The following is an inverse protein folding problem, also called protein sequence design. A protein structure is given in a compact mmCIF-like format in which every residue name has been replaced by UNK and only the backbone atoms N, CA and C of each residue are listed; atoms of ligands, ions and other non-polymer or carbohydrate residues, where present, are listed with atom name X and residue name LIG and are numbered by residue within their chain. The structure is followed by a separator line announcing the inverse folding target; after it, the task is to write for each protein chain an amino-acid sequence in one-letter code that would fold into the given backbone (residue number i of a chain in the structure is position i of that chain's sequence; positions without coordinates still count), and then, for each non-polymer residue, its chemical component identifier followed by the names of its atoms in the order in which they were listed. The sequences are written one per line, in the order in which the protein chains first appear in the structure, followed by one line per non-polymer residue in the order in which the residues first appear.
data_IF_146508074686
#
_entry.id   IF_146508074686
#
_cell.length_a   1.000
_cell.length_b   1.000
_cell.length_c   1.000
_cell.angle_alpha   90.00
_cell.angle_beta   90.00
_cell.angle_gamma   90.00
#
_symmetry.space_group_name_H-M   'P 1'
#
loop_
_entity.id
_entity.type
_entity.pdbx_description
1 polymer ?
#
# COMPACT_ATOMS: atom_id res chain seq x y z
N UNK A 1 -4.77 -3.87 15.87
CA UNK A 1 -4.31 -3.36 15.23
C UNK A 1 -4.89 -2.53 14.33
N UNK A 2 -4.66 -1.82 13.50
CA UNK A 2 -5.32 -0.89 12.30
C UNK A 2 -4.33 -0.88 11.27
N UNK A 3 -5.03 -1.54 10.10
CA UNK A 3 -4.30 -1.49 8.86
C UNK A 3 -5.46 -0.52 7.64
N UNK A 4 -4.44 0.22 7.05
CA UNK A 4 -5.44 0.89 6.06
C UNK A 4 -4.25 0.36 4.89
N UNK A 5 -5.20 -0.56 3.89
CA UNK A 5 -4.82 -0.78 2.97
C UNK A 5 -5.30 0.30 1.66
N UNK A 6 -4.73 0.97 0.87
CA UNK A 6 -4.86 1.80 -0.24
C UNK A 6 -5.06 1.14 -1.62
N UNK A 7 -5.99 0.88 -2.29
CA UNK A 7 -6.03 0.31 -3.64
C UNK A 7 -6.58 1.15 -4.62
N UNK A 8 -6.08 0.83 -5.97
CA UNK A 8 -6.45 2.08 -6.89
C UNK A 8 -8.17 2.43 -7.17
N UNK A 9 -8.99 1.11 -7.44
CA UNK A 9 -10.46 1.06 -7.78
C UNK A 9 -10.80 -0.84 -6.96
N UNK A 10 -12.04 -0.45 -6.09
CA UNK A 10 -12.72 -1.57 -5.56
C UNK A 10 -13.61 -2.18 -6.99
N UNK A 11 -12.47 -3.43 -7.43
CA UNK A 11 -13.33 -3.50 -8.93
C UNK A 11 -12.96 -5.33 -8.21
N UNK A 12 -13.78 -6.08 -9.29
CA UNK A 12 -13.34 -7.63 -8.85
C UNK A 12 -11.99 -7.77 -9.65
N UNK A 13 -10.87 -8.00 -9.48
CA UNK A 13 -9.33 -8.20 -9.26
C UNK A 13 -8.47 -9.17 -7.69
N UNK A 14 -7.85 -9.79 -8.55
CA UNK A 14 -7.05 -10.48 -7.39
C UNK A 14 -6.96 -10.10 -5.98
N UNK A 15 -6.50 -8.80 -6.42
CA UNK A 15 -5.90 -8.42 -5.14
C UNK A 15 -7.04 -7.97 -4.23
N UNK A 16 -8.28 -7.82 -4.41
CA UNK A 16 -9.10 -7.00 -3.62
C UNK A 16 -10.08 -7.95 -2.85
N UNK A 17 -9.90 -9.05 -3.95
CA UNK A 17 -10.87 -11.01 -3.80
C UNK A 17 -10.22 -10.94 -2.70
N UNK A 18 -8.35 -10.99 -2.65
CA UNK A 18 -7.57 -11.57 -1.37
C UNK A 18 -7.94 -11.42 -0.38
N UNK A 19 -7.95 -9.74 -0.42
CA UNK A 19 -8.37 -8.73 0.55
C UNK A 19 -9.64 -9.55 1.31
N UNK A 20 -10.84 -9.18 1.05
CA UNK A 20 -12.12 -9.20 1.33
C UNK A 20 -11.96 -11.21 1.95
N UNK A 21 -11.55 -12.02 1.22
CA UNK A 21 -11.46 -13.05 1.87
C UNK A 21 -10.41 -13.93 2.93
N UNK A 22 -9.61 -12.88 3.03
CA UNK A 22 -8.64 -12.87 4.28
C UNK A 22 -9.19 -11.97 5.34
N UNK A 23 -10.06 -11.65 5.23
CA UNK A 23 -11.17 -10.10 6.11
C UNK A 23 -11.22 -10.65 7.51
N UNK A 24 -11.56 -12.15 7.62
CA UNK A 24 -11.71 -13.11 8.84
C UNK A 24 -10.56 -13.01 9.39
N UNK A 25 -9.45 -13.68 8.94
CA UNK A 25 -8.35 -14.08 9.22
C UNK A 25 -7.85 -12.58 10.53
N UNK A 26 -7.92 -11.65 9.49
CA UNK A 26 -7.25 -10.17 10.12
C UNK A 26 -7.64 -10.18 11.36
N UNK A 27 -9.16 -10.23 11.12
CA UNK A 27 -9.75 -9.62 12.22
C UNK A 27 -9.92 -10.70 13.51
N UNK A 28 -9.53 -12.36 13.13
CA UNK A 28 -9.59 -12.96 14.09
C UNK A 28 -8.22 -12.94 14.97
N UNK A 29 -7.27 -12.04 14.70
CA UNK A 29 -5.97 -11.59 15.05
C UNK A 29 -6.01 -10.32 15.84
N UNK A 30 -7.21 -9.57 16.10
CA UNK A 30 -7.28 -7.92 16.54
C UNK A 30 -7.20 -6.90 15.68
N UNK A 31 -6.95 -7.51 14.68
CA UNK A 31 -6.91 -6.43 13.21
C UNK A 31 -8.45 -5.54 12.91
N UNK A 32 -8.45 -3.88 13.29
CA UNK A 32 -9.67 -3.52 12.34
C UNK A 32 -9.10 -3.25 11.03
N UNK A 33 -9.89 -3.61 10.24
CA UNK A 33 -9.99 -2.98 8.56
C UNK A 33 -10.48 -1.99 7.91
N UNK A 34 -9.06 -1.43 7.43
CA UNK A 34 -9.95 -0.05 6.56
C UNK A 34 -9.07 0.01 4.99
N UNK A 35 -9.73 0.74 4.05
CA UNK A 35 -9.79 0.76 2.84
C UNK A 35 -9.93 2.09 2.17
N UNK A 36 -9.06 2.49 1.79
CA UNK A 36 -9.03 4.05 0.57
C UNK A 36 -9.14 3.33 -0.86
N UNK A 37 -10.51 3.51 -1.24
CA UNK A 37 -10.29 3.55 -2.83
C UNK A 37 -9.71 5.24 -3.18
N UNK A 38 -8.64 4.61 -4.16
CA UNK A 38 -8.31 6.29 -5.02
C UNK A 38 -8.33 6.54 -6.22
N UNK A 39 -9.76 5.56 -7.06
CA UNK A 39 -9.95 6.09 -8.13
C UNK A 39 -10.71 6.91 -8.31
N UNK A 40 -11.45 7.37 -9.21
CA UNK A 40 -12.55 8.90 -9.55
C UNK A 40 -13.98 8.02 -8.97
N UNK A 41 -13.82 6.55 -9.28
CA UNK A 41 -15.27 5.72 -9.06
C UNK A 41 -14.91 5.21 -8.09
N UNK A 42 -15.86 4.61 -7.28
CA UNK A 42 -15.88 3.67 -6.11
C UNK A 42 -16.17 2.47 -6.72
N UNK A 43 -15.68 1.35 -6.96
CA UNK A 43 -16.00 -0.05 -8.15
C UNK A 43 -16.84 -0.50 -7.35
N UNK A 44 -17.47 -0.95 -7.96
CA UNK A 44 -18.59 -2.06 -7.63
C UNK A 44 -18.65 -3.43 -6.45
N UNK A 45 -17.20 -3.87 -6.31
CA UNK A 45 -16.74 -4.33 -5.57
C UNK A 45 -16.49 -3.67 -3.77
N UNK A 46 -17.09 -2.40 -3.50
CA UNK A 46 -16.75 -1.70 -2.22
C UNK A 46 -17.66 -2.44 -1.39
N UNK A 47 -18.91 -2.99 -1.68
CA UNK A 47 -20.20 -3.57 -0.74
C UNK A 47 -19.58 -4.76 -0.22
N UNK A 48 -18.95 -5.39 -0.68
CA UNK A 48 -17.91 -6.64 -0.64
C UNK A 48 -17.21 -6.50 0.33
N UNK A 49 -16.21 -5.25 0.22
CA UNK A 49 -15.30 -4.91 1.24
C UNK A 49 -16.47 -4.41 2.39
N UNK A 50 -17.22 -3.09 2.43
CA UNK A 50 -18.30 -3.25 3.88
C UNK A 50 -18.68 -4.38 4.46
N UNK A 51 -19.42 -5.27 3.20
CA UNK A 51 -19.95 -6.68 4.02
C UNK A 51 -18.84 -7.82 4.69
N UNK A 52 -17.28 -7.27 4.55
CA UNK A 52 -16.26 -7.80 5.02
C UNK A 52 -15.85 -7.10 6.40
N UNK A 53 -16.56 -5.94 6.65
CA UNK A 53 -16.19 -5.42 7.93
C UNK A 53 -15.24 -4.37 7.91
N UNK A 54 -14.61 -4.08 6.42
CA UNK A 54 -14.04 -2.90 6.16
C UNK A 54 -14.71 -1.52 6.81
N UNK A 55 -13.77 -0.67 6.95
CA UNK A 55 -14.38 1.13 7.35
C UNK A 55 -13.94 1.74 5.27
N UNK A 56 -14.79 1.75 4.58
CA UNK A 56 -14.40 1.96 3.33
C UNK A 56 -14.44 3.83 3.37
N UNK A 57 -13.19 4.32 2.39
CA UNK A 57 -12.84 5.50 1.80
C UNK A 57 -12.73 6.09 0.78
N UNK A 58 -13.52 6.56 0.24
CA UNK A 58 -13.30 7.01 -1.39
C UNK A 58 -12.50 8.76 -1.47
N UNK A 59 -11.38 7.93 -1.68
CA UNK A 59 -10.81 9.31 -2.31
C UNK A 59 -9.94 9.47 -3.29
N UNK A 60 -10.73 10.43 -4.08
CA UNK A 60 -9.62 10.21 -5.57
C UNK A 60 -8.59 11.18 -5.27
N UNK A 61 -7.08 10.19 -6.21
CA UNK A 61 -5.92 10.75 -5.92
C UNK A 61 -5.48 11.75 -7.46
N UNK A 62 -5.63 13.27 -6.82
CA UNK A 62 -5.31 13.82 -7.78
C UNK A 62 -4.58 14.15 -8.84
N UNK A 63 -4.50 14.09 -9.93
CA UNK A 63 -3.47 14.62 -11.01
C UNK A 63 -2.08 15.40 -11.05
N UNK A 64 -2.84 16.56 -9.85
CA UNK A 64 -1.44 18.04 -9.76
C UNK A 64 -1.09 17.84 -8.82
N UNK A 65 0.68 18.51 -8.46
CA UNK A 65 1.18 18.37 -7.89
C UNK A 65 1.07 19.25 -6.21
N UNK A 66 0.28 20.04 -6.00
CA UNK A 66 -0.45 21.22 -5.00
C UNK A 66 -1.19 19.98 -4.94
N UNK A 67 -2.33 19.44 -5.50
CA UNK A 67 -3.59 18.57 -5.24
C UNK A 67 -3.27 17.51 -4.33
N UNK A 68 -1.95 17.04 -4.81
CA UNK A 68 -1.51 15.64 -4.54
C UNK A 68 -1.08 16.08 -3.33
N UNK A 69 -0.29 17.47 -2.39
CA UNK A 69 0.31 17.63 -1.60
C UNK A 69 -0.96 17.69 -0.30
N UNK A 70 -2.27 18.20 -0.87
CA UNK A 70 -3.24 18.72 -0.09
C UNK A 70 -3.82 17.03 0.25
N UNK A 71 -3.99 16.34 -0.81
CA UNK A 71 -4.29 15.18 -0.63
C UNK A 71 -3.85 14.25 0.55
N UNK A 72 -2.16 13.90 0.63
CA UNK A 72 -1.42 13.27 1.41
C UNK A 72 -1.94 14.12 2.95
N UNK A 73 -2.12 15.54 2.99
CA UNK A 73 -2.54 15.71 3.90
C UNK A 73 -3.87 15.29 4.46
N UNK A 74 -4.45 15.12 3.35
CA UNK A 74 -5.92 14.58 4.63
C UNK A 74 -5.86 13.22 4.62
N UNK A 75 -5.10 12.68 3.80
CA UNK A 75 -4.69 11.18 4.12
C UNK A 75 -4.18 11.35 5.73
N UNK A 76 -3.12 11.88 5.83
CA UNK A 76 -2.54 11.94 7.47
C UNK A 76 -3.47 12.72 8.37
N UNK A 77 -4.40 13.03 7.84
CA UNK A 77 -5.37 13.27 9.14
C UNK A 77 -6.34 12.54 9.48
N UNK A 78 -7.23 11.46 8.35
CA UNK A 78 -7.10 10.49 8.36
C UNK A 78 -7.04 9.59 9.36
N UNK A 79 -5.38 9.08 8.77
CA UNK A 79 -4.45 8.52 9.65
C UNK A 79 -4.46 8.70 10.85
N UNK A 80 -4.48 9.71 11.55
CA UNK A 80 -4.51 10.22 13.00
C UNK A 80 -6.05 9.87 14.06
N UNK A 81 -6.75 10.61 12.54
CA UNK A 81 -8.03 10.75 13.89
C UNK A 81 -8.70 9.18 13.71
N UNK A 82 -8.42 8.14 12.70
CA UNK A 82 -8.57 7.02 13.37
C UNK A 82 -7.48 5.80 13.73
N UNK A 83 -6.46 6.54 14.04
CA UNK A 83 -5.56 5.90 15.19
C UNK A 83 -4.71 4.57 14.03
N UNK A 84 -4.33 4.78 12.53
CA UNK A 84 -4.40 4.23 11.75
C UNK A 84 -2.68 3.54 12.17
N UNK A 85 -2.24 2.18 12.26
CA UNK A 85 -1.01 1.85 12.47
C UNK A 85 -0.03 1.20 11.73
N UNK A 86 -0.65 0.93 10.34
CA UNK A 86 0.50 0.42 9.10
C UNK A 86 -0.58 0.81 8.06
N UNK A 87 -0.18 1.25 7.11
CA UNK A 87 -0.52 2.05 5.27
C UNK A 87 0.09 0.77 4.89
N UNK A 88 -0.92 0.07 3.96
CA UNK A 88 -0.63 -1.53 3.00
C UNK A 88 -1.27 -0.94 1.48
N UNK A 89 0.18 -0.43 0.92
CA UNK A 89 -0.25 0.00 -0.48
C UNK A 89 -0.34 -1.14 -1.41
N UNK A 90 -1.41 -1.12 -2.78
CA UNK A 90 -0.96 -1.66 -3.43
C UNK A 90 -1.44 -0.91 -5.11
N UNK A 91 -1.81 0.32 -4.61
CA UNK A 91 -1.67 1.23 -5.89
C UNK A 91 -0.06 1.69 -6.13
N UNK A 92 0.31 1.19 -7.35
CA UNK A 92 1.53 1.49 -7.96
C UNK A 92 1.67 3.24 -7.73
N UNK A 93 0.50 3.65 -7.95
CA UNK A 93 0.98 4.98 -8.43
C UNK A 93 0.65 6.32 -7.20
N UNK A 94 0.54 5.34 -5.89
CA UNK A 94 0.56 6.24 -4.68
C UNK A 94 1.54 5.59 -3.83
N UNK A 95 2.38 4.96 -4.28
CA UNK A 95 3.66 4.37 -3.21
C UNK A 95 4.31 5.66 -2.63
N UNK A 96 4.77 6.34 -3.52
CA UNK A 96 5.53 7.20 -3.25
C UNK A 96 4.80 8.10 -1.64
N UNK A 97 3.33 8.99 -1.96
CA UNK A 97 2.22 9.86 -1.62
C UNK A 97 1.97 8.82 -0.31
N UNK A 98 1.80 7.64 -0.10
CA UNK A 98 1.61 6.85 1.15
C UNK A 98 2.91 6.47 2.04
N UNK A 99 4.31 6.26 1.26
CA UNK A 99 5.45 6.64 2.43
C UNK A 99 5.50 8.10 2.58
N UNK A 100 4.88 8.83 2.03
CA UNK A 100 5.23 10.24 2.89
C UNK A 100 4.25 10.52 3.60
N UNK A 101 2.84 10.10 3.63
CA UNK A 101 1.81 9.69 4.37
C UNK A 101 1.96 9.15 5.67
N UNK A 102 2.88 7.63 5.40
CA UNK A 102 3.56 7.08 6.33
C UNK A 102 4.76 7.79 7.30
N UNK A 103 5.54 8.56 6.95
CA UNK A 103 6.64 9.52 7.64
C UNK A 103 5.58 10.60 8.22
N UNK A 104 5.13 11.49 7.72
CA UNK A 104 4.06 12.25 8.16
C UNK A 104 3.32 12.10 9.69
N UNK A 105 2.77 10.46 9.27
CA UNK A 105 2.08 10.37 10.91
C UNK A 105 2.44 9.49 11.54
N UNK A 106 4.19 9.49 11.22
CA UNK A 106 5.05 8.60 12.54
C UNK A 106 4.88 6.78 12.33
N UNK A 107 4.12 6.06 11.12
CA UNK A 107 3.64 4.75 11.23
C UNK A 107 4.09 4.15 10.32
N UNK A 108 3.75 3.05 10.01
CA UNK A 108 4.67 2.02 8.99
C UNK A 108 3.48 2.53 7.69
N UNK A 109 4.73 1.57 6.79
CA UNK A 109 4.29 1.15 5.51
C UNK A 109 4.78 0.22 4.96
N UNK A 110 3.82 -0.54 4.20
CA UNK A 110 4.03 -1.69 3.66
C UNK A 110 3.44 -1.45 2.02
N UNK A 111 4.46 -1.92 1.07
CA UNK A 111 4.19 -1.83 -0.23
C UNK A 111 3.94 -3.00 -1.50
N UNK A 112 3.37 -3.59 -1.85
CA UNK A 112 3.25 -4.90 -2.68
C UNK A 112 3.09 -4.35 -3.69
N UNK A 113 4.06 -5.29 -4.45
CA UNK A 113 4.96 -5.32 -5.65
C UNK A 113 3.91 -6.40 -6.77
N UNK A 114 3.07 -6.19 -7.47
CA UNK A 114 2.55 -7.29 -8.32
C UNK A 114 3.23 -7.43 -10.07
N UNK A 115 3.85 -6.96 -10.34
CA UNK A 115 4.77 -7.19 -11.47
C UNK A 115 6.70 -7.49 -11.07
N UNK A 116 7.25 -8.52 -11.81
CA UNK A 116 8.33 -8.19 -11.81
C UNK A 116 8.80 -7.11 -13.04
N UNK A 117 10.02 -6.46 -11.98
CA UNK A 117 10.60 -5.17 -12.72
C UNK A 117 11.18 -5.64 -13.52
N UNK A 118 11.40 -5.83 -15.40
CA UNK A 118 12.09 -5.48 -15.94
C UNK A 118 12.79 -4.09 -15.72
N UNK A 119 14.39 -4.56 -14.86
CA UNK A 119 14.62 -2.87 -14.57
C UNK A 119 15.42 -2.32 -15.72
N UNK A 120 14.91 -0.81 -15.63
CA UNK A 120 15.77 -0.11 -16.54
C UNK A 120 16.89 0.28 -15.51
N UNK A 121 17.89 0.15 -15.49
CA UNK A 121 19.11 0.51 -14.87
C UNK A 121 18.67 2.06 -14.25
N UNK A 122 17.94 3.11 -14.54
CA UNK A 122 17.78 4.30 -14.02
C UNK A 122 16.79 4.23 -12.91
N UNK A 123 15.82 2.99 -13.06
CA UNK A 123 15.24 2.93 -11.70
C UNK A 123 15.50 2.24 -10.65
N UNK A 124 16.75 1.30 -11.16
CA UNK A 124 17.35 1.05 -9.95
C UNK A 124 18.06 1.88 -9.28
N UNK A 125 18.42 3.17 -9.49
CA UNK A 125 19.81 4.09 -8.92
C UNK A 125 18.71 4.93 -8.12
N UNK A 126 17.57 5.14 -8.79
CA UNK A 126 16.19 6.22 -8.01
C UNK A 126 16.35 5.10 -7.27
N UNK A 127 15.79 3.56 -6.95
CA UNK A 127 15.34 3.13 -6.13
C UNK A 127 16.70 3.08 -4.90
N UNK A 128 18.17 3.02 -5.62
CA UNK A 128 18.65 3.20 -4.08
C UNK A 128 18.36 4.62 -3.58
N UNK A 129 19.11 5.92 -4.26
CA UNK A 129 18.98 7.24 -3.62
C UNK A 129 17.52 6.93 -2.54
N UNK A 130 16.77 7.00 -3.27
CA UNK A 130 15.14 6.73 -2.50
C UNK A 130 15.35 6.06 -1.02
N UNK A 131 15.80 4.63 -1.44
CA UNK A 131 16.24 4.27 0.18
C UNK A 131 16.96 4.84 1.27
N UNK A 132 18.45 5.30 0.11
CA UNK A 132 19.41 6.18 1.21
C UNK A 132 18.90 7.32 1.65
N UNK A 133 18.12 8.22 1.09
CA UNK A 133 17.30 9.16 1.20
C UNK A 133 16.39 9.04 2.28
N UNK A 134 15.60 7.99 2.60
CA UNK A 134 14.44 8.10 3.63
C UNK A 134 15.03 7.47 5.10
N UNK A 135 16.28 6.51 5.18
CA UNK A 135 17.20 6.13 5.87
C UNK A 135 18.02 7.44 6.43
N UNK A 136 18.43 8.50 6.15
CA UNK A 136 19.13 9.10 6.45
C UNK A 136 18.51 10.49 6.85
N UNK A 137 17.36 10.82 5.54
CA UNK A 137 16.43 12.28 6.36
C UNK A 137 15.25 11.89 7.47
N UNK A 138 14.84 10.69 7.01
CA UNK A 138 13.64 10.50 7.78
C UNK A 138 14.31 8.63 8.53
N UNK A 139 14.07 8.78 9.85
CA UNK A 139 13.90 7.53 10.78
C UNK A 139 12.68 6.21 10.65
N UNK A 140 11.98 6.49 9.31
CA UNK A 140 10.78 6.26 8.96
C UNK A 140 11.80 4.62 8.64
N UNK A 141 11.18 3.39 9.42
CA UNK A 141 10.98 1.80 8.64
C UNK A 141 10.42 1.48 7.82
N UNK A 142 11.33 2.09 6.75
CA UNK A 142 10.76 1.38 5.42
C UNK A 142 11.08 -0.28 5.23
N UNK A 143 9.97 -1.00 5.14
CA UNK A 143 10.56 -2.64 5.22
C UNK A 143 9.72 -2.83 3.87
N UNK A 144 10.76 -3.51 3.18
CA UNK A 144 10.36 -3.67 1.72
C UNK A 144 9.98 -5.27 1.68
N UNK A 145 9.09 -6.02 1.35
CA UNK A 145 8.93 -7.59 1.12
C UNK A 145 9.18 -8.29 0.27
N UNK A 146 9.93 -7.19 -0.70
CA UNK A 146 10.32 -7.97 -2.01
C UNK A 146 11.76 -8.89 -1.51
N UNK A 147 12.38 -8.98 -0.99
CA UNK A 147 13.96 -9.36 -0.53
C UNK A 147 13.42 -11.16 -0.15
N UNK A 148 12.13 -11.82 0.33
CA UNK A 148 12.06 -13.15 0.60
C UNK A 148 11.17 -13.60 -0.83
N UNK A 149 10.39 -13.58 -1.38
CA UNK A 149 10.46 -13.87 -3.09
C UNK A 149 11.12 -13.58 -3.96
N UNK A 150 12.19 -13.35 -4.20
CA UNK A 150 12.99 -13.52 -5.12
C UNK A 150 14.02 -14.57 -4.85
N UNK A 151 14.28 -14.82 -3.16
CA UNK A 151 15.19 -16.20 -2.80
C UNK A 151 14.32 -17.39 -3.44
N UNK A 152 13.62 -17.41 -2.82
CA UNK A 152 12.62 -18.52 -3.59
C UNK A 152 12.04 -19.23 -4.84
N UNK A 153 12.69 -18.10 -6.17
CA UNK A 153 11.98 -18.37 -7.17
C UNK A 153 13.88 -18.42 -7.98
N UNK A 154 14.84 -18.12 -7.19
CA UNK A 154 16.41 -18.73 -7.76
C UNK A 154 15.77 -20.35 -7.47
N UNK A 155 15.36 -20.93 -6.10
CA UNK A 155 15.62 -22.54 -5.84
C UNK A 155 14.90 -23.43 -6.85
N UNK A 156 13.41 -22.25 -7.52
CA UNK A 156 13.02 -23.50 -8.66
C UNK A 156 13.60 -23.38 -10.08
N UNK A 157 14.13 -22.69 -9.90
CA UNK A 157 14.90 -22.15 -11.70
C UNK A 157 16.59 -23.75 -11.75
N UNK A 158 17.04 -24.30 -10.25
CA UNK A 158 18.34 -24.67 -10.45
C UNK A 158 18.00 -26.43 -10.91
N UNK A 159 16.86 -26.59 -10.92
CA UNK A 159 16.75 -28.16 -10.55
C UNK A 159 16.19 -29.08 -11.90
N UNK A 160 16.15 -28.23 -13.35
CA UNK A 160 15.94 -28.81 -14.51
C UNK A 160 17.27 -28.34 -15.00
N UNK A 161 18.20 -29.19 -15.26
CA UNK A 161 19.50 -29.09 -16.05
C UNK A 161 20.17 -30.48 -15.55
#
# INVERSE_FOLDING_TARGET
MKILHVLYELKFSGAEIMYVDAADEFRSLGCELYVINSAERLGKYADMFKDAGYKVYHLPCPSGLITRWSYCQQIVRLVKKEGIDVIHTHASNMKWDMALVACLAGIRSVYTFHSCFKSRPISYLYHIWLRWSAKNLLSCKFQTISDSVYDNERLYYHNDT
#
